data_IF_935298954111
#
_entry.id   IF_935298954111
#
_cell.length_a   1.000
_cell.length_b   1.000
_cell.length_c   1.000
_cell.angle_alpha   90.00
_cell.angle_beta   90.00
_cell.angle_gamma   90.00
#
_symmetry.space_group_name_H-M   'P 1'
#
loop_
_entity.id
_entity.type
_entity.pdbx_description
1 polymer ?
#
# COMPACT_ATOMS: atom_id res chain seq x y z
N UNK A 1 22.31 15.43 -33.88
CA UNK A 1 23.79 16.53 -32.11
C UNK A 1 23.32 15.59 -31.02
N UNK A 2 24.29 14.94 -30.51
CA UNK A 2 24.66 13.85 -29.42
C UNK A 2 24.61 15.05 -28.38
N UNK A 3 23.64 14.74 -27.53
CA UNK A 3 23.64 15.73 -26.31
C UNK A 3 23.88 14.89 -25.40
N UNK A 4 25.29 15.59 -24.77
CA UNK A 4 26.55 15.23 -24.14
C UNK A 4 25.59 15.84 -22.33
N UNK A 5 26.55 14.80 -21.70
CA UNK A 5 26.18 15.53 -20.34
C UNK A 5 26.75 16.20 -20.20
N UNK A 6 27.93 17.16 -20.87
CA UNK A 6 28.29 18.40 -20.18
C UNK A 6 27.38 19.44 -21.34
N UNK A 7 26.51 18.99 -21.89
CA UNK A 7 25.70 19.99 -22.65
C UNK A 7 24.58 20.09 -21.44
N UNK A 8 24.19 19.38 -21.41
CA UNK A 8 22.74 18.86 -20.31
C UNK A 8 23.23 19.84 -18.87
N UNK A 9 24.24 19.69 -18.30
CA UNK A 9 25.10 20.16 -17.37
C UNK A 9 24.72 22.30 -17.89
N UNK A 10 25.32 22.33 -19.01
CA UNK A 10 25.47 23.45 -19.72
C UNK A 10 23.88 24.10 -19.16
N UNK A 11 23.14 23.83 -19.96
CA UNK A 11 21.60 24.04 -20.34
C UNK A 11 21.13 24.06 -18.87
N UNK A 12 21.42 22.90 -17.72
CA UNK A 12 21.10 23.56 -16.29
C UNK A 12 20.86 24.64 -16.04
N UNK A 13 22.55 24.65 -15.91
CA UNK A 13 23.10 26.20 -15.28
C UNK A 13 22.36 27.27 -16.38
N UNK A 14 22.05 27.63 -17.45
CA UNK A 14 21.46 28.47 -18.02
C UNK A 14 20.07 28.91 -17.93
N UNK A 15 19.57 27.54 -17.56
CA UNK A 15 17.69 27.52 -17.72
C UNK A 15 17.82 28.29 -15.68
N UNK A 16 18.68 28.12 -15.00
CA UNK A 16 18.75 28.75 -13.85
C UNK A 16 19.25 30.08 -13.58
N UNK A 17 20.23 30.32 -14.46
CA UNK A 17 21.02 31.95 -14.69
C UNK A 17 19.54 33.03 -15.20
N UNK A 18 18.26 31.83 -16.10
CA UNK A 18 17.04 32.82 -16.35
C UNK A 18 16.35 32.82 -15.56
N UNK A 19 16.26 31.64 -14.71
CA UNK A 19 15.14 31.86 -13.59
C UNK A 19 15.11 32.81 -12.89
N UNK A 20 16.58 32.99 -12.49
CA UNK A 20 17.02 34.36 -11.40
C UNK A 20 16.46 35.65 -12.05
N UNK A 21 17.30 35.99 -13.44
CA UNK A 21 16.86 37.28 -14.07
C UNK A 21 15.64 37.15 -14.44
N UNK A 22 14.52 36.71 -14.78
CA UNK A 22 13.42 36.53 -15.08
C UNK A 22 12.74 37.74 -14.22
N UNK A 23 12.95 37.88 -12.23
CA UNK A 23 12.12 39.36 -11.78
C UNK A 23 12.56 40.43 -12.34
N UNK A 24 13.92 40.31 -12.34
CA UNK A 24 14.55 41.51 -12.77
C UNK A 24 13.72 42.09 -14.54
N UNK A 25 13.94 41.09 -15.35
CA UNK A 25 13.29 41.11 -16.82
C UNK A 25 12.01 42.23 -16.40
N UNK A 26 11.20 41.08 -15.49
CA UNK A 26 9.55 41.96 -15.53
C UNK A 26 9.41 43.15 -14.88
N UNK A 27 10.58 43.56 -13.84
CA UNK A 27 10.34 44.54 -13.31
C UNK A 27 10.91 45.55 -14.21
N UNK A 28 12.37 45.12 -15.13
CA UNK A 28 12.56 46.45 -16.36
C UNK A 28 11.30 46.57 -17.49
N UNK A 29 10.32 45.29 -17.88
CA UNK A 29 9.78 45.33 -19.04
C UNK A 29 8.09 45.74 -18.33
N UNK A 30 7.73 46.14 -17.25
CA UNK A 30 6.63 46.70 -16.40
C UNK A 30 6.91 48.45 -16.33
N UNK A 31 8.36 48.62 -16.28
CA UNK A 31 8.68 50.43 -16.64
C UNK A 31 8.39 50.78 -17.96
N UNK A 32 8.80 49.28 -19.15
CA UNK A 32 9.09 49.88 -20.25
C UNK A 32 7.92 50.16 -21.07
N UNK A 33 7.04 49.46 -20.30
CA UNK A 33 5.35 49.58 -20.84
C UNK A 33 4.88 50.32 -20.10
N UNK A 34 5.00 51.05 -19.42
CA UNK A 34 4.24 52.56 -18.42
C UNK A 34 4.64 53.60 -18.65
N UNK A 35 5.89 53.40 -18.73
CA UNK A 35 6.51 55.07 -19.13
C UNK A 35 7.37 55.36 -20.46
N UNK A 36 6.93 56.22 -21.59
CA UNK A 36 7.70 57.01 -22.35
C UNK A 36 8.25 57.83 -22.12
N UNK A 37 8.84 57.94 -20.68
CA UNK A 37 10.02 59.05 -20.08
C UNK A 37 11.33 58.88 -20.72
N UNK A 38 12.26 59.05 -21.48
CA UNK A 38 13.48 58.58 -21.61
C UNK A 38 14.77 58.38 -20.64
N UNK A 39 14.20 59.43 -19.93
CA UNK A 39 14.82 59.36 -18.15
C UNK A 39 14.83 57.89 -17.17
N UNK A 40 13.44 57.98 -16.92
CA UNK A 40 12.63 56.55 -16.24
C UNK A 40 13.23 55.61 -17.07
N UNK A 41 13.49 54.82 -18.33
CA UNK A 41 13.76 54.24 -18.98
C UNK A 41 14.84 53.42 -18.84
N UNK A 42 16.06 54.60 -18.81
CA UNK A 42 17.49 54.81 -19.22
C UNK A 42 17.90 54.68 -17.49
N UNK A 43 17.18 55.08 -16.20
CA UNK A 43 17.71 54.33 -14.75
C UNK A 43 17.07 53.36 -14.96
N UNK A 44 16.13 52.66 -15.42
CA UNK A 44 15.87 51.33 -15.20
C UNK A 44 16.66 50.09 -15.94
N UNK A 45 17.12 50.54 -16.59
CA UNK A 45 17.84 49.52 -17.95
C UNK A 45 19.38 49.94 -17.40
N UNK A 46 19.82 50.84 -16.20
CA UNK A 46 20.89 51.43 -15.19
C UNK A 46 21.04 50.03 -14.49
N UNK A 47 19.50 49.81 -13.62
CA UNK A 47 19.34 49.40 -12.59
C UNK A 47 19.46 47.87 -12.99
N UNK A 48 18.90 47.76 -14.11
CA UNK A 48 18.82 46.10 -14.47
C UNK A 48 20.35 45.08 -14.37
N UNK A 49 21.10 46.16 -15.34
CA UNK A 49 22.50 46.54 -16.05
C UNK A 49 23.35 45.75 -14.56
N UNK A 50 23.23 46.79 -13.35
CA UNK A 50 24.02 46.42 -11.90
C UNK A 50 23.77 45.58 -11.33
N UNK A 51 21.86 45.11 -11.60
CA UNK A 51 21.58 43.88 -10.56
C UNK A 51 21.91 42.68 -11.29
N UNK A 52 21.99 42.71 -12.75
CA UNK A 52 22.14 41.70 -13.35
C UNK A 52 23.55 41.29 -13.71
N UNK A 53 24.19 41.83 -13.90
CA UNK A 53 26.07 41.83 -13.86
C UNK A 53 26.33 40.55 -12.83
N UNK A 54 26.12 40.73 -10.92
CA UNK A 54 26.72 39.86 -10.28
C UNK A 54 26.10 38.72 -10.21
N UNK A 55 24.87 38.78 -10.93
CA UNK A 55 24.34 37.31 -10.95
C UNK A 55 24.85 36.28 -12.32
N UNK A 56 25.13 37.21 -13.68
CA UNK A 56 25.57 36.64 -14.60
C UNK A 56 27.05 35.96 -14.50
N UNK A 57 28.25 36.82 -13.42
CA UNK A 57 28.93 36.33 -13.26
C UNK A 57 29.07 35.16 -12.21
N UNK A 58 27.99 34.68 -11.44
CA UNK A 58 28.13 34.25 -10.76
C UNK A 58 27.61 32.53 -11.05
N UNK A 59 26.41 32.85 -12.14
CA UNK A 59 26.20 31.90 -13.32
C UNK A 59 27.36 31.52 -14.32
N UNK A 60 28.17 31.80 -14.54
CA UNK A 60 29.35 31.53 -15.26
C UNK A 60 29.79 29.84 -15.14
N UNK A 61 29.51 28.82 -16.00
CA UNK A 61 29.85 27.72 -15.48
C UNK A 61 30.61 27.54 -14.31
N UNK A 62 32.09 28.08 -14.34
CA UNK A 62 33.11 27.15 -13.57
C UNK A 62 32.51 27.77 -12.25
N UNK A 63 32.62 29.17 -12.22
CA UNK A 63 31.78 29.61 -10.92
C UNK A 63 30.78 29.01 -9.99
N UNK A 64 29.98 28.92 -10.76
CA UNK A 64 28.73 27.81 -10.21
C UNK A 64 29.10 26.68 -9.28
N UNK A 65 30.16 25.96 -10.34
CA UNK A 65 30.16 24.47 -10.11
C UNK A 65 31.11 24.66 -9.62
N UNK A 66 32.04 25.67 -9.01
CA UNK A 66 32.82 25.86 -7.58
C UNK A 66 32.25 25.64 -6.41
N UNK A 67 31.17 26.81 -6.86
CA UNK A 67 30.13 26.99 -5.77
C UNK A 67 29.61 25.86 -5.14
N UNK A 68 29.08 25.02 -6.29
CA UNK A 68 28.09 23.60 -5.82
C UNK A 68 28.96 22.83 -5.30
N UNK A 69 29.76 22.63 -5.79
CA UNK A 69 31.14 21.90 -5.39
C UNK A 69 31.18 22.09 -3.77
N UNK A 70 31.15 23.49 -3.06
CA UNK A 70 31.44 23.86 -1.94
C UNK A 70 30.18 23.63 -0.94
N UNK A 71 29.08 23.35 -1.55
CA UNK A 71 27.58 23.22 -1.09
C UNK A 71 26.92 22.10 -0.89
N UNK A 72 28.07 20.65 -1.77
CA UNK A 72 27.27 19.82 -1.35
C UNK A 72 27.17 18.78 -0.52
N UNK A 73 28.28 19.36 0.48
CA UNK A 73 28.25 18.84 1.54
C UNK A 73 27.29 18.79 2.24
N UNK A 74 26.20 19.85 2.22
CA UNK A 74 25.12 20.01 3.07
C UNK A 74 24.11 19.40 2.50
N UNK A 75 23.59 18.65 1.48
CA UNK A 75 23.18 17.48 0.99
C UNK A 75 23.67 15.93 1.02
N UNK A 76 22.73 14.92 1.04
CA UNK A 76 23.08 13.41 0.82
C UNK A 76 22.56 12.60 0.14
N UNK A 77 22.92 12.46 -1.01
CA UNK A 77 22.56 11.56 -1.64
C UNK A 77 21.63 10.42 -1.19
N UNK A 78 20.75 10.11 -0.80
CA UNK A 78 20.35 8.93 -0.34
C UNK A 78 19.26 7.76 -0.57
N UNK A 79 19.07 6.64 -0.29
CA UNK A 79 17.52 5.73 -1.12
C UNK A 79 17.13 5.48 0.35
N UNK A 80 17.68 5.62 1.44
CA UNK A 80 17.50 5.56 2.83
C UNK A 80 17.40 6.47 3.67
N UNK A 81 16.51 7.61 4.28
CA UNK A 81 16.72 8.67 4.68
C UNK A 81 16.40 8.51 6.17
N UNK A 82 17.22 9.39 7.18
CA UNK A 82 16.84 9.38 8.50
C UNK A 82 15.83 10.23 8.70
N UNK A 83 15.38 11.41 7.78
CA UNK A 83 14.57 12.18 8.25
C UNK A 83 12.53 12.17 8.66
N UNK A 84 12.78 11.17 8.53
CA UNK A 84 11.44 10.59 8.00
C UNK A 84 11.19 9.50 9.22
N UNK A 85 12.19 9.28 10.31
CA UNK A 85 11.98 9.23 11.89
C UNK A 85 11.50 10.50 12.22
N UNK A 86 11.75 11.48 12.46
CA UNK A 86 11.54 12.68 13.01
C UNK A 86 12.73 14.16 11.93
N UNK A 87 11.80 15.17 11.92
CA UNK A 87 12.31 16.11 10.49
C UNK A 87 13.70 16.71 11.04
N UNK A 88 13.86 16.77 12.66
CA UNK A 88 14.75 17.40 13.31
C UNK A 88 16.19 16.73 13.57
N UNK A 89 15.72 14.70 13.08
CA UNK A 89 16.93 14.10 13.25
C UNK A 89 18.07 14.40 12.33
N UNK A 90 19.47 14.77 13.15
CA UNK A 90 20.34 15.27 12.44
C UNK A 90 21.56 13.56 12.46
N UNK A 91 20.86 12.76 12.02
CA UNK A 91 21.53 11.37 11.52
C UNK A 91 21.60 11.07 10.20
N UNK A 92 22.81 9.89 10.38
CA UNK A 92 23.13 9.68 8.76
C UNK A 92 22.31 9.28 7.74
N UNK A 93 22.63 9.37 6.10
CA UNK A 93 21.68 8.75 5.43
C UNK A 93 21.90 8.26 4.41
N UNK A 94 21.45 7.16 3.63
CA UNK A 94 22.11 6.07 2.99
C UNK A 94 21.85 5.87 1.86
N UNK A 95 22.81 5.82 0.86
CA UNK A 95 22.73 5.23 -0.67
C UNK A 95 23.20 3.76 -0.60
N UNK A 96 22.18 3.18 -0.84
CA UNK A 96 22.50 1.47 -1.44
C UNK A 96 22.42 1.20 -2.83
N UNK A 97 23.64 0.95 -3.00
CA UNK A 97 23.54 0.54 -4.61
C UNK A 97 22.83 -1.03 -5.02
N UNK A 98 23.08 -1.79 -4.01
CA UNK A 98 23.04 -3.37 -4.30
C UNK A 98 21.62 -3.55 -4.89
N UNK A 99 21.69 -4.71 -5.43
CA UNK A 99 20.61 -5.30 -6.14
C UNK A 99 20.74 -6.95 -5.59
N UNK A 100 19.29 -7.29 -5.32
CA UNK A 100 19.04 -8.90 -4.72
C UNK A 100 18.37 -9.75 -5.85
N UNK A 101 19.44 -10.32 -6.19
CA UNK A 101 18.52 -11.02 -7.74
C UNK A 101 17.56 -11.74 -7.34
N UNK A 102 17.46 -12.74 -6.17
CA UNK A 102 16.22 -13.66 -5.83
C UNK A 102 16.53 -13.82 -4.07
N UNK A 103 14.97 -13.25 -3.72
CA UNK A 103 14.68 -13.18 -2.21
C UNK A 103 12.89 -13.24 -2.42
N UNK A 104 12.33 -14.06 -0.71
CA UNK A 104 11.16 -14.19 -0.80
C UNK A 104 10.57 -12.78 0.08
N UNK A 105 11.76 -11.88 0.23
CA UNK A 105 11.11 -10.70 0.43
C UNK A 105 11.07 -9.18 -0.62
N UNK A 106 9.86 -8.55 -0.35
CA UNK A 106 10.53 -6.92 -1.26
C UNK A 106 10.77 -6.36 -0.08
N UNK A 107 12.39 -6.02 -0.37
CA UNK A 107 13.82 -5.19 0.05
C UNK A 107 13.66 -3.76 -0.88
N UNK A 108 14.04 -3.07 -0.33
CA UNK A 108 14.54 -1.75 -1.71
C UNK A 108 15.86 -2.47 -2.67
N UNK A 109 16.59 -3.76 -2.05
CA UNK A 109 17.68 -3.74 -3.06
C UNK A 109 16.81 -4.91 -4.24
N UNK A 110 14.93 -5.55 -3.96
CA UNK A 110 14.73 -5.77 -5.07
C UNK A 110 14.23 -5.09 -6.27
N UNK A 111 14.23 -3.50 -6.22
CA UNK A 111 14.30 -2.85 -7.34
C UNK A 111 15.66 -2.92 -8.26
N UNK A 112 14.90 -2.91 -9.35
CA UNK A 112 15.98 -2.63 -10.62
C UNK A 112 16.59 -1.52 -10.47
N UNK A 113 15.79 -0.19 -10.56
CA UNK A 113 16.35 1.66 -11.01
C UNK A 113 16.09 1.63 -9.70
N UNK A 114 16.91 2.33 -8.36
CA UNK A 114 16.38 2.88 -7.33
C UNK A 114 16.59 4.57 -7.42
N UNK A 115 15.24 5.05 -6.94
CA UNK A 115 15.13 6.60 -7.11
C UNK A 115 15.92 7.23 -6.05
N UNK A 116 17.03 7.93 -6.49
CA UNK A 116 17.46 8.18 -5.61
C UNK A 116 16.96 9.24 -4.77
N UNK A 117 17.15 9.45 -3.56
CA UNK A 117 16.73 11.27 -2.93
C UNK A 117 17.39 11.81 -2.79
N UNK A 118 17.16 13.39 -2.42
CA UNK A 118 18.38 14.13 -1.84
C UNK A 118 17.99 14.46 -0.64
N UNK A 119 18.40 14.36 0.72
CA UNK A 119 17.95 15.03 2.21
C UNK A 119 19.30 16.24 2.34
N UNK A 120 18.83 17.16 2.68
CA UNK A 120 19.51 18.54 3.11
C UNK A 120 18.98 19.68 3.53
N UNK A 121 19.66 20.72 3.21
CA UNK A 121 19.24 21.91 3.16
C UNK A 121 18.95 22.17 2.04
N UNK A 122 17.38 22.59 2.10
CA UNK A 122 16.92 23.28 0.55
C UNK A 122 17.00 23.90 -0.28
N UNK A 123 18.03 24.80 0.40
CA UNK A 123 19.14 25.69 -0.88
C UNK A 123 20.22 25.42 -1.22
N UNK A 124 20.35 24.01 -0.96
CA UNK A 124 21.10 23.01 -1.93
C UNK A 124 21.06 22.19 -2.57
N UNK A 125 19.73 22.08 -2.74
CA UNK A 125 18.94 20.90 -3.33
C UNK A 125 19.54 20.86 -5.43
N UNK A 126 19.03 22.53 -5.28
CA UNK A 126 19.86 22.88 -6.97
C UNK A 126 21.41 21.79 -7.22
N UNK A 127 21.94 21.56 -6.05
CA UNK A 127 23.25 20.68 -6.83
C UNK A 127 22.99 18.92 -6.52
N UNK A 128 21.88 18.70 -5.63
CA UNK A 128 21.02 17.60 -5.80
C UNK A 128 20.33 17.35 -7.52
N UNK A 129 19.55 18.46 -7.74
CA UNK A 129 19.19 18.29 -9.37
C UNK A 129 20.24 18.13 -10.58
N UNK A 130 21.21 19.15 -10.46
CA UNK A 130 22.57 19.15 -11.43
C UNK A 130 23.05 17.20 -11.19
N UNK A 131 23.72 16.78 -10.24
CA UNK A 131 24.28 15.82 -9.83
C UNK A 131 23.37 14.63 -10.24
N UNK A 132 22.01 14.26 -10.34
CA UNK A 132 20.71 13.50 -11.24
C UNK A 132 20.99 13.76 -12.55
N UNK A 133 21.40 15.05 -13.35
CA UNK A 133 21.03 14.33 -14.83
C UNK A 133 22.11 13.64 -15.14
N UNK A 134 21.44 13.02 -16.14
CA UNK A 134 20.71 11.69 -16.85
C UNK A 134 21.19 11.95 -18.50
N UNK A 135 22.27 11.52 -19.29
CA UNK A 135 22.38 11.11 -20.70
C UNK A 135 22.45 9.95 -21.03
N UNK A 136 21.97 9.44 -21.71
CA UNK A 136 22.00 8.52 -22.18
C UNK A 136 22.37 7.35 -21.19
N UNK A 137 21.78 7.07 -19.97
CA UNK A 137 21.95 6.17 -19.02
C UNK A 137 22.99 6.87 -18.51
N UNK A 138 23.66 7.79 -18.41
CA UNK A 138 25.08 8.33 -17.46
C UNK A 138 24.60 9.53 -16.84
N UNK A 139 24.92 9.52 -15.60
CA UNK A 139 24.73 10.83 -14.82
C UNK A 139 26.04 11.38 -14.12
N UNK A 140 26.25 12.71 -13.58
CA UNK A 140 27.10 12.83 -12.58
C UNK A 140 27.32 11.83 -11.27
N UNK A 141 26.32 11.57 -10.49
CA UNK A 141 26.32 10.36 -9.68
C UNK A 141 27.21 9.21 -10.19
N UNK A 142 26.54 8.54 -11.57
CA UNK A 142 27.41 7.36 -11.25
C UNK A 142 28.90 7.50 -11.95
N UNK A 143 29.03 9.04 -12.59
CA UNK A 143 30.99 9.11 -12.89
C UNK A 143 31.38 9.28 -11.32
N UNK A 144 30.82 9.93 -10.99
CA UNK A 144 31.47 10.27 -9.36
C UNK A 144 31.25 8.76 -8.43
N UNK A 145 30.61 7.69 -8.41
CA UNK A 145 31.14 6.50 -8.15
C UNK A 145 31.92 5.42 -8.66
N UNK A 146 31.74 5.77 -9.90
CA UNK A 146 33.25 4.95 -10.74
C UNK A 146 34.33 5.80 -10.35
N UNK A 147 34.76 6.93 -9.53
CA UNK A 147 35.28 7.58 -9.29
C UNK A 147 36.62 8.63 -10.86
N UNK A 148 35.73 9.30 -11.76
CA UNK A 148 36.08 10.03 -12.60
C UNK A 148 35.00 11.36 -12.63
N UNK A 149 35.32 12.39 -13.80
CA UNK A 149 34.22 13.56 -13.32
C UNK A 149 34.13 13.99 -15.13
N UNK A 150 34.26 13.26 -16.28
CA UNK A 150 34.78 13.57 -17.57
C UNK A 150 33.43 14.96 -18.01
N UNK A 151 32.50 14.26 -17.77
CA UNK A 151 31.45 15.78 -17.83
C UNK A 151 31.40 16.83 -17.74
N UNK A 152 32.40 17.02 -16.55
CA UNK A 152 32.85 18.20 -15.98
C UNK A 152 34.23 19.16 -15.95
N UNK A 153 35.21 18.10 -17.55
CA UNK A 153 36.59 18.92 -18.35
C UNK A 153 35.84 19.43 -19.05
N UNK A 154 35.02 19.77 -19.39
CA UNK A 154 34.62 20.55 -20.84
C UNK A 154 34.47 22.10 -20.04
N UNK A 155 34.30 22.27 -18.90
CA UNK A 155 34.03 23.30 -18.01
C UNK A 155 35.58 24.19 -17.43
N UNK A 156 36.83 23.16 -17.40
CA UNK A 156 37.86 24.04 -17.02
C UNK A 156 38.95 23.25 -17.50
N UNK A 157 39.69 24.14 -18.12
CA UNK A 157 41.27 23.62 -17.96
C UNK A 157 41.98 23.38 -16.80
N UNK A 158 42.11 23.68 -15.81
CA UNK A 158 42.36 23.35 -14.74
C UNK A 158 42.35 22.37 -13.98
N UNK A 159 43.10 21.56 -13.59
CA UNK A 159 43.01 19.53 -13.34
C UNK A 159 42.98 20.04 -12.06
N UNK A 160 43.74 20.85 -11.40
CA UNK A 160 43.11 21.01 -9.55
C UNK A 160 42.22 21.50 -9.66
N UNK A 161 41.17 22.40 -9.65
CA UNK A 161 39.89 23.08 -9.88
C UNK A 161 39.09 21.73 -10.46
N UNK A 162 39.48 21.22 -11.30
CA UNK A 162 38.57 19.86 -12.13
C UNK A 162 38.48 18.62 -10.30
N UNK A 163 39.67 18.45 -9.73
CA UNK A 163 39.57 17.52 -8.51
C UNK A 163 39.42 18.29 -7.39
N UNK A 164 38.97 19.35 -6.92
CA UNK A 164 38.13 20.17 -6.05
C UNK A 164 36.88 19.85 -6.50
N UNK A 165 36.15 20.05 -7.63
CA UNK A 165 34.65 19.75 -8.08
C UNK A 165 34.53 18.09 -7.64
N UNK A 166 35.43 17.00 -7.99
CA UNK A 166 35.19 15.59 -7.58
C UNK A 166 35.17 15.80 -6.59
N UNK A 167 36.26 15.89 -5.39
CA UNK A 167 36.31 15.98 -3.68
C UNK A 167 35.11 16.47 -3.20
N UNK A 168 34.57 18.00 -3.70
CA UNK A 168 33.28 18.27 -3.41
C UNK A 168 32.22 17.85 -3.68
N UNK A 169 31.87 17.22 -4.73
CA UNK A 169 30.51 16.45 -4.88
C UNK A 169 30.58 15.33 -4.83
N UNK A 170 31.65 14.41 -4.41
CA UNK A 170 31.98 12.90 -3.55
C UNK A 170 31.00 13.29 -2.22
N UNK A 171 31.36 13.99 -1.56
CA UNK A 171 30.58 14.68 -0.28
C UNK A 171 28.80 14.22 -0.33
N UNK A 172 28.84 14.78 -1.28
CA UNK A 172 27.33 14.29 -1.64
C UNK A 172 26.82 13.34 -1.50
N UNK A 173 27.44 11.84 -1.66
CA UNK A 173 27.51 10.61 -1.80
C UNK A 173 26.92 9.78 -0.48
N UNK A 174 27.57 10.38 0.24
CA UNK A 174 27.17 9.86 1.59
C UNK A 174 28.29 10.65 2.74
N UNK A 175 27.83 10.50 3.82
CA UNK A 175 28.31 10.76 5.04
C UNK A 175 29.75 10.08 5.44
N UNK A 176 31.10 11.11 5.61
CA UNK A 176 32.23 10.72 5.81
C UNK A 176 32.18 9.62 6.83
N UNK A 177 31.53 10.16 8.12
CA UNK A 177 31.00 9.54 9.18
C UNK A 177 29.45 9.21 9.61
N UNK A 178 29.13 8.29 9.73
CA UNK A 178 27.79 7.42 10.07
C UNK A 178 27.63 7.92 11.57
N UNK A 179 26.84 8.38 11.75
CA UNK A 179 26.00 8.87 13.10
C UNK A 179 24.47 8.81 13.16
N UNK A 180 24.33 8.15 14.24
CA UNK A 180 22.51 8.33 14.58
C UNK A 180 22.27 9.56 15.34
N UNK A 181 20.84 9.70 15.96
CA UNK A 181 20.58 10.82 16.64
C UNK A 181 19.81 10.32 17.26
N UNK A 182 19.37 11.17 18.58
CA UNK A 182 18.52 10.55 19.81
C UNK A 182 16.84 10.12 19.43
N UNK A 183 16.50 11.29 18.14
CA UNK A 183 15.35 10.84 18.24
C UNK A 183 15.12 9.99 17.06
N UNK A 184 16.32 9.42 15.64
CA UNK A 184 16.45 8.01 15.80
C UNK A 184 15.95 6.79 16.01
N UNK A 185 15.34 6.10 15.59
CA UNK A 185 14.79 4.91 16.50
C UNK A 185 15.97 3.76 16.36
N UNK A 186 15.93 3.11 17.61
CA UNK A 186 17.19 2.49 18.12
C UNK A 186 16.77 1.16 18.35
N UNK A 187 16.79 0.16 17.94
CA UNK A 187 16.28 -1.09 18.66
C UNK A 187 17.63 -2.44 18.89
N UNK A 188 17.56 -2.66 20.19
CA UNK A 188 18.16 -3.98 20.32
C UNK A 188 17.59 -5.32 19.73
N UNK A 189 18.76 -5.94 18.79
CA UNK A 189 18.50 -7.17 18.63
C UNK A 189 19.11 -8.35 19.23
N UNK A 190 18.48 -9.36 19.55
CA UNK A 190 19.84 -10.38 20.10
C UNK A 190 20.41 -11.12 19.13
N UNK A 191 21.32 -11.49 19.96
CA UNK A 191 22.54 -12.64 18.80
C UNK A 191 22.37 -13.93 20.23
N UNK A 192 21.93 -14.44 19.85
CA UNK A 192 21.98 -15.97 20.57
C UNK A 192 23.03 -16.27 19.93
N UNK A 193 24.24 -16.99 21.08
CA UNK A 193 25.36 -17.54 20.73
C UNK A 193 25.13 -18.65 20.32
N UNK A 194 26.31 -19.51 19.52
CA UNK A 194 26.20 -20.63 19.50
C UNK A 194 25.47 -21.90 20.75
N UNK A 195 26.22 -21.54 22.08
CA UNK A 195 26.06 -22.11 23.17
C UNK A 195 25.02 -22.04 23.65
N UNK A 196 23.77 -20.85 23.05
CA UNK A 196 22.22 -20.84 23.99
C UNK A 196 22.23 -19.90 25.15
N UNK A 197 23.44 -20.23 25.78
CA UNK A 197 23.56 -19.05 26.96
C UNK A 197 24.33 -17.83 27.10
N UNK A 198 25.18 -17.64 26.27
CA UNK A 198 25.90 -16.29 25.68
C UNK A 198 24.40 -15.43 25.08
N UNK A 199 23.77 -14.25 25.43
CA UNK A 199 22.95 -12.80 24.67
C UNK A 199 24.04 -11.96 24.70
N UNK A 200 24.06 -11.81 23.09
CA UNK A 200 24.99 -10.52 22.82
C UNK A 200 23.58 -9.59 22.18
N UNK A 201 23.86 -8.29 21.93
CA UNK A 201 22.84 -7.84 21.06
C UNK A 201 23.41 -6.69 19.95
N UNK A 202 23.10 -6.22 19.10
CA UNK A 202 23.21 -5.23 17.87
C UNK A 202 22.52 -4.34 17.85
N UNK A 203 22.81 -3.13 18.25
CA UNK A 203 21.86 -2.16 17.59
C UNK A 203 21.51 -1.58 16.44
N UNK A 204 20.19 -1.89 16.08
CA UNK A 204 19.88 -1.78 14.90
C UNK A 204 19.35 -0.37 14.54
N UNK A 205 19.98 0.57 13.66
CA UNK A 205 18.86 1.20 13.68
C UNK A 205 18.49 1.71 12.26
N UNK A 206 17.21 1.50 11.86
CA UNK A 206 16.28 1.45 11.05
C UNK A 206 16.12 2.52 10.52
N UNK A 207 16.44 2.84 8.71
CA UNK A 207 16.12 3.95 8.59
C UNK A 207 14.73 4.05 7.24
N UNK A 208 14.33 4.76 7.13
CA UNK A 208 13.30 4.73 5.87
C UNK A 208 13.32 4.77 4.52
N UNK A 209 13.00 3.35 3.72
CA UNK A 209 13.43 3.55 2.45
C UNK A 209 13.13 4.63 1.55
N UNK A 210 13.37 5.51 1.71
CA UNK A 210 12.38 6.65 0.42
C UNK A 210 12.21 6.24 -1.16
N UNK A 211 13.41 5.87 -1.59
CA UNK A 211 13.30 4.80 -2.82
C UNK A 211 12.45 3.96 -2.85
N UNK A 212 12.16 2.90 -2.14
CA UNK A 212 10.71 2.29 -2.08
C UNK A 212 9.42 2.92 -1.80
N UNK A 213 9.13 3.75 -0.99
CA UNK A 213 8.23 4.52 -1.04
C UNK A 213 8.24 5.01 -2.05
N UNK A 214 9.10 5.84 -2.59
CA UNK A 214 8.82 6.72 -4.38
C UNK A 214 8.10 5.73 -5.38
N UNK A 215 8.81 4.39 -6.05
CA UNK A 215 8.02 3.37 -6.21
C UNK A 215 6.67 2.61 -6.00
N UNK A 216 6.52 2.47 -4.80
CA UNK A 216 4.98 2.54 -4.21
C UNK A 216 4.10 3.74 -4.56
N UNK A 217 4.58 4.47 -4.41
CA UNK A 217 3.68 5.95 -4.54
C UNK A 217 3.46 5.65 -6.23
N UNK A 218 4.27 5.62 -7.09
CA UNK A 218 3.71 5.78 -8.65
C UNK A 218 2.85 4.62 -9.06
N UNK A 219 3.04 3.59 -8.24
CA UNK A 219 2.21 2.36 -8.68
C UNK A 219 0.45 2.52 -7.88
N UNK A 220 0.44 3.23 -6.91
CA UNK A 220 -0.68 3.31 -6.30
C UNK A 220 -1.42 4.47 -7.44
N UNK A 221 -0.55 5.16 -7.47
CA UNK A 221 -1.05 6.66 -8.35
C UNK A 221 -1.56 6.35 -10.04
N UNK A 222 -0.64 5.34 -10.46
CA UNK A 222 -0.80 4.74 -11.61
C UNK A 222 -2.20 3.48 -11.90
N UNK A 223 -2.36 3.09 -10.55
CA UNK A 223 -3.51 2.24 -10.54
C UNK A 223 -5.14 2.87 -10.42
N UNK A 224 -5.01 4.66 -9.90
CA UNK A 224 -5.85 5.12 -9.64
C UNK A 224 -6.09 6.13 -10.44
N UNK A 225 -5.51 6.61 -10.90
CA UNK A 225 -5.37 7.70 -12.37
C UNK A 225 -4.91 7.77 -13.54
N UNK A 226 -4.53 6.69 -13.55
CA UNK A 226 -3.14 6.55 -15.29
C UNK A 226 -4.22 5.68 -15.83
N UNK A 227 -3.61 4.49 -16.91
CA UNK A 227 -4.23 3.68 -17.82
C UNK A 227 -5.51 3.30 -17.17
N UNK A 228 -5.27 2.50 -16.16
CA UNK A 228 -6.22 1.87 -15.21
C UNK A 228 -7.76 2.83 -15.22
N UNK A 229 -7.72 3.83 -15.39
CA UNK A 229 -8.91 4.09 -15.95
C UNK A 229 -9.78 3.46 -17.13
N UNK A 230 -8.95 3.72 -17.99
CA UNK A 230 -10.07 2.88 -19.19
C UNK A 230 -10.19 1.51 -19.13
N UNK A 231 -9.72 0.71 -18.85
CA UNK A 231 -9.73 -0.62 -17.58
C UNK A 231 -10.79 -1.07 -16.52
N UNK A 232 -11.00 0.01 -15.81
CA UNK A 232 -12.00 0.68 -15.04
C UNK A 232 -13.96 0.74 -15.77
N UNK A 233 -13.47 1.99 -16.62
CA UNK A 233 -14.05 2.07 -17.48
C UNK A 233 -15.09 0.80 -18.20
N UNK A 234 -13.88 0.10 -18.82
CA UNK A 234 -14.56 -1.10 -19.61
C UNK A 234 -15.22 -2.13 -18.63
N UNK A 235 -14.53 -2.40 -17.15
CA UNK A 235 -15.19 -3.52 -16.45
C UNK A 235 -16.38 -2.75 -15.76
N UNK A 236 -17.05 -1.38 -15.34
CA UNK A 236 -18.07 -1.08 -15.50
C UNK A 236 -19.32 -0.93 -16.50
N UNK A 237 -18.65 -1.26 -17.39
CA UNK A 237 -19.89 -1.20 -18.79
C UNK A 237 -19.63 -2.68 -19.36
N UNK A 238 -19.24 -3.74 -18.20
CA UNK A 238 -18.90 -5.14 -18.75
C UNK A 238 -18.35 -5.44 -20.33
N UNK A 239 -17.24 -4.94 -20.88
CA UNK A 239 -16.38 -5.02 -21.69
C UNK A 239 -15.11 -5.45 -21.42
N UNK A 240 -14.79 -6.39 -22.52
CA UNK A 240 -13.38 -6.97 -22.29
C UNK A 240 -12.21 -5.96 -22.68
N UNK A 241 -10.97 -6.21 -21.91
CA UNK A 241 -10.28 -5.58 -21.66
C UNK A 241 -8.82 -6.72 -21.66
N UNK A 242 -7.46 -6.31 -22.41
CA UNK A 242 -6.21 -7.36 -22.33
C UNK A 242 -5.65 -6.74 -20.72
N UNK A 243 -5.64 -6.27 -20.36
CA UNK A 243 -4.99 -5.63 -19.00
C UNK A 243 -5.91 -5.88 -17.78
N UNK A 244 -5.05 -6.19 -17.07
CA UNK A 244 -5.43 -6.45 -15.69
C UNK A 244 -6.01 -5.46 -14.93
N UNK A 245 -7.00 -5.60 -13.83
CA UNK A 245 -7.49 -4.59 -13.26
C UNK A 245 -6.94 -4.43 -12.21
N UNK A 246 -6.04 -4.05 -11.83
CA UNK A 246 -5.78 -3.78 -10.15
C UNK A 246 -6.21 -2.53 -9.40
N UNK A 247 -6.30 -3.01 -8.17
CA UNK A 247 -6.82 -1.70 -7.15
C UNK A 247 -5.90 -1.93 -5.96
N UNK A 248 -5.41 -1.30 -4.88
CA UNK A 248 -5.63 -1.27 -3.97
C UNK A 248 -6.73 -0.85 -2.67
N UNK A 249 -6.80 -1.78 -2.21
CA UNK A 249 -7.93 -1.36 -1.39
C UNK A 249 -7.40 -0.89 0.01
N UNK A 250 -8.25 -0.07 1.14
CA UNK A 250 -8.00 0.23 2.46
C UNK A 250 -6.61 1.04 2.75
N UNK A 251 -5.55 2.14 1.78
CA UNK A 251 -4.80 1.87 1.80
C UNK A 251 -4.84 3.46 3.19
N UNK A 252 -3.72 3.67 3.62
CA UNK A 252 -3.30 4.56 4.51
C UNK A 252 -2.65 5.45 4.17
N UNK A 253 -2.65 6.97 4.67
CA UNK A 253 -1.90 7.85 3.91
C UNK A 253 -1.14 8.59 4.89
N UNK A 254 0.27 8.16 5.10
CA UNK A 254 1.19 8.71 6.34
C UNK A 254 1.97 10.31 5.38
N UNK A 255 1.60 11.27 6.03
CA UNK A 255 2.30 12.54 5.80
C UNK A 255 3.71 13.23 6.37
N UNK A 256 4.95 13.47 6.01
CA UNK A 256 6.02 14.34 6.29
C UNK A 256 6.12 15.16 5.85
N UNK A 257 6.37 15.76 7.29
CA UNK A 257 6.94 17.77 6.69
C UNK A 257 6.02 18.58 7.09
N UNK A 258 4.91 17.85 7.55
CA UNK A 258 3.54 18.78 7.82
C UNK A 258 3.73 19.82 6.79
N UNK A 259 3.27 21.11 7.15
CA UNK A 259 2.99 22.23 5.93
C UNK A 259 4.13 22.51 4.97
N UNK A 260 5.54 21.85 5.47
CA UNK A 260 7.11 21.89 4.60
C UNK A 260 7.66 20.54 3.95
N UNK A 261 6.74 20.23 3.52
CA UNK A 261 7.30 18.73 3.18
C UNK A 261 8.75 18.53 2.11
N UNK A 262 9.12 19.83 1.53
CA UNK A 262 10.28 20.10 0.81
C UNK A 262 11.52 20.09 1.92
N UNK A 263 11.36 19.71 3.54
CA UNK A 263 12.49 19.94 4.23
C UNK A 263 13.02 18.60 4.93
N UNK A 264 12.31 17.40 4.55
CA UNK A 264 12.29 16.49 4.45
C UNK A 264 13.26 15.45 3.86
N UNK A 265 12.90 16.02 2.62
CA UNK A 265 13.93 15.40 1.19
C UNK A 265 13.45 15.42 0.11
N UNK A 266 13.96 15.68 -0.99
CA UNK A 266 13.43 15.91 -1.98
C UNK A 266 12.45 15.34 -3.34
N UNK A 267 12.29 13.57 -2.49
CA UNK A 267 11.43 12.79 -3.39
C UNK A 267 10.14 12.40 -2.53
N UNK A 268 9.96 13.26 -1.38
CA UNK A 268 8.99 13.39 -0.26
C UNK A 268 8.44 14.78 -0.93
N UNK A 269 8.74 15.87 -1.65
CA UNK A 269 8.40 16.97 -1.73
C UNK A 269 8.01 16.66 -3.48
N UNK A 270 8.25 15.84 -4.30
CA UNK A 270 7.38 15.13 -5.25
C UNK A 270 5.97 14.34 -5.05
N UNK A 271 6.39 13.72 -4.15
CA UNK A 271 5.00 13.21 -3.92
C UNK A 271 3.90 13.80 -2.78
N UNK A 272 4.26 15.24 -2.60
CA UNK A 272 3.22 16.17 -1.70
C UNK A 272 3.24 15.79 -0.15
N UNK A 273 4.56 15.30 0.51
CA UNK A 273 4.42 15.05 1.47
C UNK A 273 3.63 13.79 1.99
N UNK A 274 3.51 12.92 0.68
CA UNK A 274 2.10 11.57 1.14
C UNK A 274 3.46 10.17 0.81
N UNK A 275 3.10 9.37 1.91
CA UNK A 275 3.63 7.85 1.85
C UNK A 275 2.28 7.13 1.77
N UNK A 276 2.04 6.10 0.79
CA UNK A 276 1.11 4.87 1.14
C UNK A 276 1.27 4.02 1.91
N UNK A 277 0.45 3.69 2.56
CA UNK A 277 0.48 2.38 3.61
C UNK A 277 -0.21 1.29 3.38
N UNK A 278 0.28 0.15 3.12
CA UNK A 278 -0.65 -1.27 2.53
C UNK A 278 -1.26 -1.60 3.88
N UNK A 279 -2.22 -2.11 3.72
CA UNK A 279 -3.51 -2.66 4.69
C UNK A 279 -2.75 -4.19 4.93
N UNK A 280 -2.33 -4.42 6.09
CA UNK A 280 -1.89 -5.48 6.67
C UNK A 280 -2.97 -5.36 8.09
N UNK A 281 -3.87 -5.21 8.42
CA UNK A 281 -4.73 -5.29 9.12
C UNK A 281 -5.42 -6.66 9.32
N UNK A 282 -5.24 -7.51 10.54
CA UNK A 282 -6.22 -8.84 10.57
C UNK A 282 -7.64 -9.19 9.92
N UNK A 283 -8.40 -9.82 9.44
CA UNK A 283 -9.38 -10.50 9.40
C UNK A 283 -10.78 -9.84 9.91
N UNK A 284 -11.13 -8.31 9.71
CA UNK A 284 -11.85 -7.59 10.66
C UNK A 284 -13.36 -8.36 10.54
N UNK A 285 -13.59 -9.41 11.70
CA UNK A 285 -15.45 -9.59 11.60
C UNK A 285 -16.30 -8.95 12.65
N UNK A 286 -16.84 -8.16 11.41
CA UNK A 286 -17.78 -6.77 12.11
C UNK A 286 -18.69 -7.43 13.01
N UNK A 287 -18.41 -7.40 13.93
CA UNK A 287 -19.08 -7.71 15.19
C UNK A 287 -20.16 -7.56 15.40
N UNK A 288 -21.24 -7.83 14.87
CA UNK A 288 -22.72 -7.53 14.95
C UNK A 288 -23.49 -8.71 15.41
N UNK A 289 -23.03 -9.01 16.89
CA UNK A 289 -23.81 -10.06 17.19
C UNK A 289 -24.85 -9.73 18.31
N UNK A 290 -25.95 -9.23 17.66
CA UNK A 290 -27.01 -9.02 18.19
C UNK A 290 -27.92 -10.17 17.97
N UNK A 291 -28.93 -10.62 19.08
CA UNK A 291 -29.52 -11.96 19.32
C UNK A 291 -30.85 -12.10 17.66
N UNK A 292 -30.85 -13.05 16.93
CA UNK A 292 -31.72 -12.31 16.35
C UNK A 292 -33.23 -12.77 16.46
N UNK A 293 -33.13 -11.65 17.09
CA UNK A 293 -35.00 -11.50 18.07
C UNK A 293 -35.91 -11.44 17.00
N UNK A 294 -35.39 -10.42 15.93
CA UNK A 294 -36.10 -9.74 14.77
C UNK A 294 -36.26 -11.07 13.40
N UNK A 295 -35.22 -11.74 13.62
CA UNK A 295 -35.86 -13.07 12.73
C UNK A 295 -36.21 -13.96 13.04
N UNK A 296 -37.32 -15.00 11.43
CA UNK A 296 -38.07 -16.02 12.17
C UNK A 296 -37.06 -17.08 11.75
N UNK A 297 -36.13 -16.98 11.01
CA UNK A 297 -34.79 -18.06 10.69
C UNK A 297 -33.57 -17.82 10.87
N UNK A 298 -32.86 -18.22 10.90
CA UNK A 298 -30.98 -18.46 10.98
C UNK A 298 -30.85 -17.94 9.24
N UNK A 299 -31.49 -18.70 8.36
CA UNK A 299 -31.47 -18.45 6.96
C UNK A 299 -32.10 -17.27 6.18
N UNK A 300 -31.91 -16.24 7.36
CA UNK A 300 -31.99 -15.02 6.81
C UNK A 300 -31.00 -13.99 5.61
N UNK A 301 -31.26 -12.81 5.82
CA UNK A 301 -30.55 -11.78 5.30
C UNK A 301 -28.80 -11.74 5.31
N UNK A 302 -28.77 -11.81 6.42
CA UNK A 302 -26.99 -12.12 7.20
C UNK A 302 -26.76 -13.11 6.63
N UNK A 303 -26.79 -14.38 6.80
CA UNK A 303 -26.32 -15.40 6.16
C UNK A 303 -26.44 -15.49 4.55
N UNK A 304 -27.14 -15.29 4.16
CA UNK A 304 -27.81 -15.26 2.53
C UNK A 304 -26.36 -13.94 1.81
N UNK A 305 -25.92 -12.84 3.03
CA UNK A 305 -25.03 -12.03 2.39
C UNK A 305 -23.53 -13.24 2.47
N UNK A 306 -23.04 -13.68 3.65
CA UNK A 306 -22.20 -14.05 3.86
C UNK A 306 -21.79 -15.57 3.13
N UNK A 307 -22.95 -15.71 2.70
CA UNK A 307 -22.77 -17.16 1.50
C UNK A 307 -22.68 -17.02 0.31
N UNK A 308 -22.92 -15.55 0.12
CA UNK A 308 -23.43 -14.98 -1.35
C UNK A 308 -22.50 -15.66 -2.52
N UNK A 309 -21.13 -15.27 -2.13
CA UNK A 309 -20.04 -15.53 -3.41
C UNK A 309 -19.79 -17.10 -3.23
N UNK A 310 -19.87 -18.00 -2.10
CA UNK A 310 -20.05 -19.57 -2.38
C UNK A 310 -21.10 -19.72 -3.22
N UNK A 311 -22.30 -19.39 -2.92
CA UNK A 311 -23.83 -20.03 -3.65
C UNK A 311 -23.38 -19.39 -5.37
N UNK A 312 -22.86 -18.25 -5.47
CA UNK A 312 -22.84 -17.85 -7.20
C UNK A 312 -21.45 -18.84 -7.71
N UNK A 313 -20.65 -18.84 -6.98
CA UNK A 313 -19.59 -19.94 -7.68
C UNK A 313 -20.68 -21.50 -7.64
N UNK A 314 -20.93 -22.18 -6.86
CA UNK A 314 -22.28 -23.11 -6.75
C UNK A 314 -23.25 -23.03 -8.07
N UNK A 315 -23.69 -22.09 -8.01
CA UNK A 315 -24.40 -21.96 -9.44
C UNK A 315 -24.04 -22.08 -10.98
N UNK A 316 -22.47 -21.33 -10.48
CA UNK A 316 -21.83 -21.35 -12.13
C UNK A 316 -21.40 -22.91 -12.38
N UNK A 317 -20.58 -23.42 -11.41
CA UNK A 317 -20.45 -25.05 -11.37
C UNK A 317 -21.80 -25.62 -11.51
N UNK A 318 -22.96 -25.65 -11.30
CA UNK A 318 -23.93 -26.27 -11.78
C UNK A 318 -24.56 -26.15 -12.74
N UNK A 319 -24.23 -24.42 -13.77
CA UNK A 319 -24.96 -24.02 -15.18
C UNK A 319 -23.84 -24.79 -15.61
N UNK A 320 -22.75 -24.83 -15.87
CA UNK A 320 -21.98 -25.49 -16.72
C UNK A 320 -21.46 -27.06 -16.73
N UNK A 321 -22.41 -27.82 -15.69
CA UNK A 321 -22.07 -29.40 -15.81
C UNK A 321 -22.55 -29.74 -17.18
N UNK A 322 -21.57 -30.54 -18.09
CA UNK A 322 -22.14 -31.09 -18.84
C UNK A 322 -23.03 -32.69 -18.14
N UNK A 323 -24.14 -33.54 -19.58
CA UNK A 323 -24.39 -34.54 -18.92
C UNK A 323 -23.43 -36.10 -19.18
N UNK A 324 -22.30 -35.78 -19.70
CA UNK A 324 -21.55 -36.70 -19.52
C UNK A 324 -20.17 -36.18 -18.61
N UNK A 325 -20.34 -36.08 -17.20
CA UNK A 325 -19.47 -35.68 -16.48
C UNK A 325 -20.01 -36.03 -15.19
N UNK A 326 -20.85 -36.84 -15.38
CA UNK A 326 -21.94 -37.12 -14.13
C UNK A 326 -21.40 -38.37 -13.00
N UNK A 327 -19.78 -37.92 -12.97
CA UNK A 327 -18.76 -38.90 -12.34
C UNK A 327 -19.02 -38.75 -10.61
N UNK A 328 -18.60 -39.90 -10.07
CA UNK A 328 -18.20 -39.63 -8.44
C UNK A 328 -17.11 -38.57 -8.02
N UNK A 329 -16.14 -38.41 -9.03
CA UNK A 329 -15.37 -37.37 -8.88
C UNK A 329 -15.70 -35.82 -8.93
N UNK A 330 -16.88 -35.94 -9.79
CA UNK A 330 -17.36 -34.63 -10.27
C UNK A 330 -18.36 -33.91 -8.49
N UNK A 331 -19.25 -35.66 -8.41
CA UNK A 331 -19.96 -35.38 -6.90
C UNK A 331 -19.15 -35.36 -5.49
N UNK A 332 -17.91 -35.68 -5.31
CA UNK A 332 -17.15 -34.99 -4.73
C UNK A 332 -16.60 -33.57 -4.65
N UNK A 333 -16.36 -33.71 -5.87
CA UNK A 333 -16.04 -31.82 -5.50
C UNK A 333 -16.98 -31.47 -5.42
N UNK A 334 -18.31 -31.55 -5.64
CA UNK A 334 -19.09 -30.48 -5.50
C UNK A 334 -19.02 -30.39 -4.05
N UNK A 335 -19.50 -31.19 -3.64
CA UNK A 335 -19.22 -31.49 -2.10
C UNK A 335 -18.09 -31.38 -0.88
N UNK A 336 -17.18 -31.26 -1.39
CA UNK A 336 -16.14 -30.84 -1.15
C UNK A 336 -16.08 -29.12 -1.34
N UNK A 337 -16.19 -28.74 -2.62
CA UNK A 337 -15.60 -27.34 -3.07
C UNK A 337 -16.58 -26.26 -2.62
N UNK A 338 -18.21 -26.73 -2.60
CA UNK A 338 -19.24 -26.15 -2.36
C UNK A 338 -19.87 -26.21 -1.52
N UNK A 339 -20.37 -27.28 -1.41
CA UNK A 339 -21.38 -27.91 -0.12
C UNK A 339 -20.94 -27.87 1.39
N UNK A 340 -19.69 -27.94 1.12
CA UNK A 340 -19.38 -28.39 2.59
C UNK A 340 -18.78 -26.86 3.30
N UNK A 341 -17.95 -26.25 2.74
CA UNK A 341 -17.88 -24.47 3.06
C UNK A 341 -19.12 -23.76 3.32
N UNK A 342 -20.01 -24.23 2.31
CA UNK A 342 -21.34 -23.18 3.11
C UNK A 342 -21.84 -24.09 4.45
N UNK A 343 -21.89 -25.04 4.37
CA UNK A 343 -22.20 -26.20 5.48
C UNK A 343 -21.52 -25.17 6.84
N UNK A 344 -19.65 -24.72 6.89
CA UNK A 344 -19.33 -24.48 7.73
C UNK A 344 -18.99 -22.90 7.95
N UNK A 345 -20.20 -22.87 6.81
CA UNK A 345 -20.16 -21.23 7.11
C UNK A 345 -21.35 -20.64 7.81
N UNK A 346 -22.55 -21.24 7.32
CA UNK A 346 -23.47 -21.48 8.60
C UNK A 346 -23.37 -22.11 9.63
N UNK A 347 -22.22 -22.96 10.25
CA UNK A 347 -22.52 -23.24 11.49
C UNK A 347 -21.24 -22.84 12.35
N UNK A 348 -19.73 -21.92 11.87
CA UNK A 348 -19.89 -20.70 12.13
C UNK A 348 -20.56 -19.68 12.30
N UNK A 349 -21.43 -19.35 11.92
CA UNK A 349 -22.49 -18.29 12.16
C UNK A 349 -23.38 -18.90 13.13
N UNK A 350 -23.76 -19.62 13.33
CA UNK A 350 -24.37 -20.38 14.77
C UNK A 350 -23.92 -20.42 16.15
N UNK A 351 -22.21 -20.90 15.86
CA UNK A 351 -21.30 -20.76 16.67
C UNK A 351 -21.25 -19.52 17.50
N UNK A 352 -20.99 -18.25 16.24
CA UNK A 352 -20.67 -17.24 17.26
C UNK A 352 -22.24 -16.25 17.69
N UNK A 353 -23.16 -17.26 17.12
CA UNK A 353 -24.64 -16.57 18.23
C UNK A 353 -24.33 -17.16 19.08
N UNK A 354 -24.03 -18.67 19.52
CA UNK A 354 -23.73 -19.69 20.75
C UNK A 354 -23.26 -19.32 21.70
N UNK A 355 -22.04 -18.42 21.14
CA UNK A 355 -20.68 -18.19 22.16
C UNK A 355 -21.73 -16.63 22.70
N UNK A 356 -22.83 -16.03 22.22
CA UNK A 356 -22.89 -14.50 23.01
C UNK A 356 -23.77 -15.44 24.22
N UNK A 357 -23.27 -15.36 24.88
CA UNK A 357 -23.20 -15.84 26.75
C UNK A 357 -24.10 -14.60 27.50
N UNK A 358 -23.52 -13.41 26.89
CA UNK A 358 -24.15 -11.90 28.03
C UNK A 358 -25.78 -11.79 27.91
N UNK A 359 -26.20 -12.67 26.63
CA UNK A 359 -27.70 -12.31 26.51
C UNK A 359 -27.95 -13.36 26.59
N UNK A 360 -28.04 -14.87 26.98
CA UNK A 360 -28.18 -16.24 27.37
C UNK A 360 -29.99 -15.69 27.79
N UNK A 361 -30.90 -16.57 26.92
CA UNK A 361 -32.43 -16.71 27.05
C UNK A 361 -33.18 -15.53 26.59
N UNK A 362 -32.54 -15.18 25.35
CA UNK A 362 -33.20 -14.34 24.57
C UNK A 362 -34.40 -14.65 23.73
N UNK A 363 -34.18 -16.34 23.81
CA UNK A 363 -35.17 -16.74 23.15
C UNK A 363 -36.66 -17.03 23.65
N UNK A 364 -36.64 -16.68 25.49
CA UNK A 364 -37.45 -16.26 26.21
C UNK A 364 -38.04 -15.24 26.20
N UNK A 365 -37.83 -14.00 25.49
CA UNK A 365 -38.05 -12.68 25.17
C UNK A 365 -39.35 -12.44 24.20
N UNK A 366 -40.67 -12.01 24.72
CA UNK A 366 -41.76 -11.86 24.01
C UNK A 366 -41.54 -11.39 22.20
N UNK A 367 -40.49 -10.82 22.37
CA UNK A 367 -40.36 -9.76 21.35
C UNK A 367 -39.35 -11.18 20.07
N UNK A 368 -39.60 -12.15 20.95
CA UNK A 368 -38.27 -13.23 19.78
C UNK A 368 -39.67 -13.82 18.36
N UNK A 369 -39.07 -13.24 17.10
CA UNK A 369 -40.05 -14.16 15.96
C UNK A 369 -39.31 -15.44 15.89
N UNK A 370 -37.94 -15.85 16.36
CA UNK A 370 -37.77 -17.10 15.82
C UNK A 370 -38.35 -18.27 15.53
N UNK A 371 -38.37 -18.90 15.25
CA UNK A 371 -38.78 -20.73 15.05
C UNK A 371 -37.81 -21.46 16.17
N UNK A 372 -39.11 -21.88 16.79
CA UNK A 372 -38.64 -22.77 18.64
C UNK A 372 -37.35 -23.76 18.10
N UNK A 373 -37.53 -24.23 16.95
CA UNK A 373 -36.77 -24.90 16.64
C UNK A 373 -34.96 -24.38 16.75
N UNK A 374 -35.26 -23.32 15.47
CA UNK A 374 -33.91 -22.63 15.63
C UNK A 374 -33.50 -21.77 16.95
N UNK A 375 -34.14 -21.46 17.85
CA UNK A 375 -34.24 -20.78 18.72
C UNK A 375 -33.55 -22.18 19.73
N UNK A 376 -33.64 -22.95 20.08
CA UNK A 376 -33.17 -24.68 20.50
C UNK A 376 -31.82 -24.86 20.06
N UNK A 377 -31.63 -24.53 18.97
CA UNK A 377 -30.07 -24.77 18.39
C UNK A 377 -29.26 -23.36 18.70
N UNK A 378 -29.83 -22.14 18.78
CA UNK A 378 -28.86 -20.98 18.71
C UNK A 378 -28.71 -21.13 20.22
N UNK A 379 -29.91 -20.48 21.17
CA UNK A 379 -29.79 -20.11 22.71
C UNK A 379 -29.29 -21.43 23.57
N UNK A 380 -28.12 -21.60 23.31
CA UNK A 380 -27.21 -22.87 24.29
C UNK A 380 -27.22 -22.77 25.86
N UNK A 381 -27.49 -21.28 26.85
CA UNK A 381 -26.99 -20.71 27.75
C UNK A 381 -28.45 -20.99 28.74
N UNK A 382 -29.26 -20.80 27.59
CA UNK A 382 -30.85 -20.67 28.57
C UNK A 382 -30.95 -21.03 29.54
N UNK A 383 -31.65 -20.75 30.54
CA UNK A 383 -31.88 -21.09 32.17
C UNK A 383 -33.12 -21.97 32.39
N UNK A 384 -33.83 -21.94 31.46
CA UNK A 384 -34.84 -22.73 31.33
C UNK A 384 -35.09 -23.79 31.49
N UNK A 385 -35.69 -24.53 32.37
CA UNK A 385 -35.89 -25.84 32.16
C UNK A 385 -36.27 -26.59 31.47
N UNK A 386 -37.16 -26.48 31.08
CA UNK A 386 -38.13 -26.16 30.01
C UNK A 386 -37.89 -26.87 28.44
N UNK A 387 -36.77 -25.79 28.17
CA UNK A 387 -36.14 -25.62 27.34
C UNK A 387 -34.98 -26.77 26.76
N UNK A 388 -34.26 -26.74 27.90
CA UNK A 388 -33.43 -27.33 28.02
C UNK A 388 -33.67 -29.32 27.65
N UNK A 389 -34.83 -29.73 28.36
CA UNK A 389 -35.27 -30.85 28.40
C UNK A 389 -36.22 -31.15 26.98
N UNK A 390 -36.04 -30.22 25.83
CA UNK A 390 -36.65 -30.09 24.54
C UNK A 390 -35.06 -29.98 23.80
N UNK A 391 -34.17 -29.43 24.52
CA UNK A 391 -33.27 -29.44 23.56
C UNK A 391 -32.51 -30.67 23.24
N UNK A 392 -32.33 -31.87 24.32
CA UNK A 392 -32.30 -33.06 24.76
C UNK A 392 -32.71 -34.03 24.00
N UNK A 393 -33.68 -33.84 23.78
CA UNK A 393 -34.41 -34.61 22.63
C UNK A 393 -34.22 -34.77 21.39
N UNK A 394 -33.28 -33.90 20.86
CA UNK A 394 -32.41 -33.92 19.57
C UNK A 394 -33.47 -33.98 18.57
N UNK A 395 -34.70 -33.77 18.24
CA UNK A 395 -35.63 -33.81 17.24
C UNK A 395 -35.99 -32.70 16.59
N UNK A 396 -35.19 -31.63 17.01
CA UNK A 396 -34.90 -30.35 16.29
C UNK A 396 -33.78 -30.49 15.44
N UNK A 397 -33.25 -31.38 14.94
CA UNK A 397 -31.74 -31.58 14.43
C UNK A 397 -32.33 -31.76 13.10
N UNK A 398 -33.36 -32.81 13.11
CA UNK A 398 -33.91 -33.16 11.83
C UNK A 398 -34.59 -31.86 11.02
N UNK A 399 -35.12 -30.99 11.60
CA UNK A 399 -36.02 -29.50 11.18
C UNK A 399 -35.14 -28.85 10.61
N UNK A 400 -34.06 -28.77 11.22
CA UNK A 400 -33.02 -27.48 10.87
C UNK A 400 -32.42 -27.97 9.91
N UNK A 401 -32.17 -29.16 9.40
CA UNK A 401 -31.58 -29.97 8.30
C UNK A 401 -33.01 -29.51 7.18
N UNK A 402 -33.43 -29.69 7.04
CA UNK A 402 -34.64 -29.50 6.64
C UNK A 402 -34.96 -28.05 5.93
N UNK A 403 -34.98 -27.28 6.80
CA UNK A 403 -34.89 -25.95 6.30
C UNK A 403 -33.49 -25.24 6.07
N UNK A 404 -32.47 -25.54 6.22
CA UNK A 404 -30.83 -25.85 5.43
C UNK A 404 -30.94 -26.47 4.26
N UNK A 405 -31.56 -27.28 3.41
CA UNK A 405 -31.52 -27.72 2.17
C UNK A 405 -33.42 -27.23 1.14
N UNK A 406 -34.49 -26.80 2.07
CA UNK A 406 -35.45 -26.11 1.39
C UNK A 406 -34.62 -24.34 1.03
N UNK A 407 -33.68 -23.56 2.32
CA UNK A 407 -33.16 -22.66 1.44
C UNK A 407 -32.08 -22.95 0.31
N UNK A 408 -31.13 -23.84 1.00
CA UNK A 408 -30.31 -23.63 -0.32
C UNK A 408 -30.67 -23.86 -1.67
N UNK A 409 -31.78 -24.73 -1.49
CA UNK A 409 -32.61 -25.38 -2.58
C UNK A 409 -33.09 -24.28 -3.61
N UNK A 410 -33.78 -22.86 -3.02
CA UNK A 410 -33.85 -22.13 -3.02
C UNK A 410 -33.10 -21.03 -3.46
N UNK A 411 -31.91 -21.11 -2.92
CA UNK A 411 -30.79 -20.04 -3.28
C UNK A 411 -30.41 -20.34 -4.38
N UNK A 412 -30.33 -22.13 -5.19
CA UNK A 412 -29.62 -22.50 -5.80
C UNK A 412 -30.65 -22.81 -7.13
N UNK A 413 -31.73 -22.23 -6.82
CA UNK A 413 -32.88 -21.91 -8.32
C UNK A 413 -32.23 -21.19 -8.79
N UNK A 414 -31.61 -21.55 -10.42
CA UNK A 414 -31.32 -20.59 -11.20
C UNK A 414 -32.51 -20.02 -12.27
N UNK A 415 -32.89 -18.58 -12.68
CA UNK A 415 -33.97 -18.41 -13.01
C UNK A 415 -33.83 -18.70 -15.12
N UNK A 416 -32.81 -19.63 -15.38
CA UNK A 416 -32.74 -20.05 -16.64
C UNK A 416 -32.99 -21.97 -16.71
N UNK A 417 -33.75 -22.31 -16.00
CA UNK A 417 -34.45 -24.04 -16.10
C UNK A 417 -32.92 -24.67 -16.87
N UNK A 418 -31.78 -24.64 -16.48
CA UNK A 418 -30.88 -25.37 -17.14
C UNK A 418 -30.53 -26.30 -15.95
N UNK A 419 -30.94 -26.55 -14.69
CA UNK A 419 -30.32 -28.05 -14.14
C UNK A 419 -31.67 -28.20 -13.27
N UNK A 420 -32.22 -28.92 -13.02
CA UNK A 420 -33.50 -29.17 -12.38
C UNK A 420 -33.06 -29.88 -10.67
N UNK A 421 -33.28 -28.51 -9.06
CA UNK A 421 -33.37 -29.42 -8.11
C UNK A 421 -34.32 -29.75 -8.05
N UNK A 422 -34.41 -31.27 -7.56
CA UNK A 422 -35.94 -31.92 -7.14
C UNK A 422 -35.96 -32.53 -5.46
N UNK A 423 -36.56 -33.16 -5.14
CA UNK A 423 -37.10 -34.16 -4.03
C UNK A 423 -35.88 -34.89 -3.31
N UNK A 424 -35.14 -35.40 -4.41
CA UNK A 424 -32.97 -36.35 -4.17
C UNK A 424 -32.11 -35.52 -3.76
N UNK A 425 -31.98 -33.97 -4.51
CA UNK A 425 -31.18 -33.31 -3.92
C UNK A 425 -31.66 -32.87 -2.89
N UNK A 426 -32.47 -32.23 -2.61
CA UNK A 426 -33.35 -31.17 -1.49
C UNK A 426 -32.82 -32.91 -0.25
N UNK A 427 -33.52 -33.85 -0.06
CA UNK A 427 -32.84 -34.85 0.78
C UNK A 427 -31.50 -35.33 0.81
N UNK A 428 -30.61 -35.03 -0.07
CA UNK A 428 -29.28 -35.08 0.41
C UNK A 428 -28.34 -34.00 0.71
N UNK A 429 -29.08 -32.86 0.72
CA UNK A 429 -28.09 -31.96 1.33
C UNK A 429 -28.67 -31.83 2.84
N UNK A 430 -30.07 -31.81 3.28
CA UNK A 430 -30.63 -32.39 4.28
C UNK A 430 -29.87 -33.03 5.00
N UNK A 431 -29.49 -34.37 4.30
CA UNK A 431 -29.03 -35.82 5.32
C UNK A 431 -27.45 -35.25 5.38
N UNK A 432 -26.68 -34.48 4.41
CA UNK A 432 -25.28 -34.32 4.68
C UNK A 432 -25.01 -33.34 5.81
N UNK A 433 -26.15 -32.08 5.82
CA UNK A 433 -25.88 -31.39 6.40
C UNK A 433 -26.22 -31.92 7.87
N UNK A 434 -27.63 -32.37 8.24
CA UNK A 434 -27.97 -33.36 9.45
C UNK A 434 -26.59 -33.69 9.95
N UNK A 435 -25.36 -34.37 9.03
CA UNK A 435 -24.75 -35.75 9.54
C UNK A 435 -23.54 -34.02 10.89
N UNK A 436 -23.23 -33.01 9.70
CA UNK A 436 -22.75 -32.11 10.27
C UNK A 436 -22.92 -31.40 11.22
N UNK A 437 -24.07 -31.09 11.42
CA UNK A 437 -24.79 -30.77 12.71
C UNK A 437 -24.65 -31.28 14.00
N UNK A 438 -24.74 -32.96 13.81
CA UNK A 438 -24.67 -33.90 14.85
C UNK A 438 -23.56 -33.74 15.21
N UNK A 439 -22.54 -33.37 14.83
CA UNK A 439 -21.10 -33.64 15.13
C UNK A 439 -20.81 -31.70 15.29
N UNK A 440 -21.54 -31.20 14.94
CA UNK A 440 -21.20 -29.80 15.35
C UNK A 440 -21.76 -30.14 17.27
N UNK A 441 -23.06 -30.55 17.31
CA UNK A 441 -23.53 -30.20 18.67
C UNK A 441 -22.83 -31.23 19.78
N UNK A 442 -21.92 -32.20 19.39
CA UNK A 442 -21.44 -32.80 19.93
C UNK A 442 -19.95 -32.22 20.50
N UNK A 443 -19.46 -31.17 19.90
CA UNK A 443 -18.79 -30.45 19.92
C UNK A 443 -19.25 -29.13 20.98
N UNK A 444 -20.43 -28.70 20.63
CA UNK A 444 -21.28 -27.50 21.76
C UNK A 444 -21.24 -27.68 23.20
N UNK A 445 -20.34 -26.92 23.93
CA UNK A 445 -20.63 -27.00 25.72
C UNK A 445 -22.23 -26.90 25.67
N UNK A 446 -21.96 -27.81 26.65
CA UNK A 446 -23.23 -27.63 27.62
C UNK A 446 -23.38 -26.80 29.00
N UNK A 447 -24.99 -26.53 28.99
CA UNK A 447 -24.91 -25.25 30.58
C UNK A 447 -24.39 -26.43 31.77
N UNK A 448 -22.91 -25.49 32.36
CA UNK A 448 -22.86 -26.34 33.66
C UNK A 448 -21.59 -26.54 32.85
N UNK A 449 -20.84 -26.54 31.90
CA UNK A 449 -19.40 -27.47 31.75
C UNK A 449 -18.78 -26.66 31.64
N UNK A 450 -18.21 -25.15 32.05
CA UNK A 450 -17.42 -23.83 32.18
C UNK A 450 -17.16 -23.76 33.11
#
# INVERSE_FOLDING_TARGET
MDNTLSQAIADYIQQRKEAKLEPLQKALNKILEKSEDPVEIAEAKAVYAEESAPIEASFTASVWLSDAAKRAKQISLATHAAKFTHSDAKASSMLVSDQLSESNYLVTASLNKKAIDAVGNAAALDVARLLKLECDGESLITQLQQGHVDALRSFTNDEQQLKEWKDGFSQALGDTKLSSHTLSKQLYFPLIGEDKTSVDYHLLCPLFSSALAHELYHEVRRSRYGDSKEIRDAHKIDKYHEKLDERFFNLAVQNFGGSKPQNISQLNNERHGQTFLLNCAPPQWKRIASPPVSSSSLFGRELSFKTAALIREFRLFLENLREDEKNVHIRRQRDNAYLLPIIDTVLNHAAVIQMMKDHAGWSNSDECKMKPNHALWLDVYNTDEAFQKHREKGDWLVLIATDFASWLTHKLKSNKEKYILGDIEHAYFSKLFLHQLKHFERSTPKLGEL
#
